data_IF_401620661219
#
_entry.id   IF_401620661219
#
_cell.length_a   1.000
_cell.length_b   1.000
_cell.length_c   1.000
_cell.angle_alpha   90.00
_cell.angle_beta   90.00
_cell.angle_gamma   90.00
#
_symmetry.space_group_name_H-M   'P 1'
#
loop_
_entity.id
_entity.type
_entity.pdbx_description
1 polymer ?
#
# COMPACT_ATOMS: atom_id res chain seq x y z
N UNK A 1 17.58 -2.99 18.59
CA UNK A 1 16.43 -3.69 17.70
C UNK A 1 16.07 -3.88 17.12
N UNK A 2 14.74 -2.34 17.27
CA UNK A 2 13.98 -2.23 16.52
C UNK A 2 14.52 -1.45 14.91
N UNK A 3 15.79 -0.56 14.54
CA UNK A 3 16.13 -0.40 13.48
C UNK A 3 16.86 -1.32 12.63
N UNK A 4 17.29 -2.36 13.41
CA UNK A 4 18.34 -3.54 12.64
C UNK A 4 17.35 -4.60 12.03
N UNK A 5 16.04 -4.45 13.23
CA UNK A 5 15.17 -5.52 12.96
C UNK A 5 13.87 -6.00 12.18
N UNK A 6 13.31 -4.30 12.33
CA UNK A 6 12.24 -4.14 11.69
C UNK A 6 12.02 -4.51 10.08
N UNK A 7 12.94 -4.56 9.66
CA UNK A 7 12.73 -5.03 8.04
C UNK A 7 12.18 -6.75 7.89
N UNK A 8 11.72 -7.55 8.98
CA UNK A 8 10.70 -8.14 8.98
C UNK A 8 9.87 -8.69 9.10
N UNK A 9 9.29 -7.41 9.62
CA UNK A 9 7.97 -7.25 9.96
C UNK A 9 7.22 -5.92 9.26
N UNK A 10 7.53 -4.65 9.39
CA UNK A 10 7.33 -3.81 8.81
C UNK A 10 6.51 -3.88 6.82
N UNK A 11 7.52 -4.34 5.94
CA UNK A 11 7.13 -4.36 4.77
C UNK A 11 5.70 -5.20 4.62
N UNK A 12 5.51 -6.26 5.48
CA UNK A 12 4.29 -7.41 5.61
C UNK A 12 3.48 -6.36 6.10
N UNK A 13 3.62 -6.06 7.39
CA UNK A 13 2.33 -5.45 8.13
C UNK A 13 1.81 -4.10 7.03
N UNK A 14 2.67 -3.63 6.41
CA UNK A 14 2.69 -2.13 5.70
C UNK A 14 1.13 -2.67 4.52
N UNK A 15 1.50 -3.92 4.28
CA UNK A 15 0.35 -4.41 2.72
C UNK A 15 -0.79 -5.29 3.19
N UNK A 16 -1.27 -5.54 4.79
CA UNK A 16 -1.60 -6.27 5.46
C UNK A 16 -3.06 -5.36 6.28
N UNK A 17 -3.96 -6.02 6.62
CA UNK A 17 -5.06 -5.81 6.91
C UNK A 17 -4.72 -5.33 8.28
N UNK A 18 -4.05 -5.61 8.98
CA UNK A 18 -3.51 -5.37 10.71
C UNK A 18 -3.17 -3.92 11.01
N UNK A 19 -4.04 -3.27 10.84
CA UNK A 19 -3.43 -1.76 10.83
C UNK A 19 -3.12 -1.29 12.10
N UNK A 20 -3.85 -1.68 13.17
CA UNK A 20 -3.52 -1.82 14.73
C UNK A 20 -2.13 -1.68 14.73
N UNK A 21 -1.66 -3.48 14.71
CA UNK A 21 -0.28 -3.96 15.06
C UNK A 21 0.69 -2.74 14.25
N UNK A 22 0.64 -2.69 12.88
CA UNK A 22 0.95 -1.54 11.79
C UNK A 22 1.59 0.06 12.55
N UNK A 23 0.35 0.28 13.08
CA UNK A 23 -0.20 1.65 13.70
C UNK A 23 0.80 1.61 14.81
N UNK A 24 0.98 0.21 15.59
CA UNK A 24 1.54 0.43 16.94
C UNK A 24 3.71 0.70 16.58
N UNK A 25 3.67 -0.51 16.01
CA UNK A 25 4.60 -0.70 15.42
C UNK A 25 5.56 0.45 14.96
N UNK A 26 4.66 1.56 13.67
CA UNK A 26 5.27 2.56 13.58
C UNK A 26 5.32 3.55 14.31
N UNK A 27 4.51 3.72 15.41
CA UNK A 27 4.48 4.38 16.46
C UNK A 27 5.81 4.33 17.58
N UNK A 28 5.88 3.10 18.06
CA UNK A 28 7.16 3.23 19.13
C UNK A 28 8.17 3.02 17.79
N UNK A 29 8.43 2.84 17.20
CA UNK A 29 9.80 2.91 15.96
C UNK A 29 10.11 4.36 15.80
N UNK A 30 9.11 5.39 15.60
CA UNK A 30 9.62 6.66 15.39
C UNK A 30 9.90 7.76 16.09
N UNK A 31 8.88 6.84 17.27
CA UNK A 31 9.16 7.28 19.22
C UNK A 31 10.90 7.31 19.37
N UNK A 32 11.17 5.54 19.23
CA UNK A 32 12.71 5.14 19.01
C UNK A 32 13.48 6.69 18.33
N UNK A 33 13.47 6.47 17.53
CA UNK A 33 14.46 7.13 16.54
C UNK A 33 14.05 8.83 17.19
N UNK A 34 13.18 9.58 17.20
CA UNK A 34 12.91 10.88 17.97
C UNK A 34 13.98 11.02 19.29
N UNK A 35 13.36 9.77 20.32
CA UNK A 35 14.14 9.82 21.21
C UNK A 35 15.53 9.21 21.35
N UNK A 36 16.21 9.05 20.26
CA UNK A 36 17.38 8.78 19.70
C UNK A 36 17.88 10.07 19.38
N UNK A 37 17.62 11.25 18.48
CA UNK A 37 18.06 12.08 18.16
C UNK A 37 18.09 13.45 18.79
N UNK A 38 17.36 13.30 19.94
CA UNK A 38 17.35 14.20 20.92
C UNK A 38 18.55 13.60 22.21
N UNK A 39 18.76 12.69 22.23
CA UNK A 39 19.84 12.00 23.38
C UNK A 39 21.02 12.74 22.25
N UNK A 40 21.22 11.61 20.97
CA UNK A 40 22.15 12.23 20.50
C UNK A 40 23.10 13.54 20.39
N UNK A 41 22.03 14.94 20.62
CA UNK A 41 22.14 15.88 20.75
C UNK A 41 22.86 15.92 21.77
N UNK A 42 22.27 15.80 22.86
CA UNK A 42 22.85 16.14 24.08
C UNK A 42 24.05 15.57 24.88
N UNK A 43 24.39 14.37 24.22
CA UNK A 43 25.20 13.26 24.32
C UNK A 43 26.78 13.99 23.75
N UNK A 44 26.40 14.52 22.38
CA UNK A 44 27.22 15.40 21.32
C UNK A 44 28.16 16.16 22.74
N UNK A 45 27.11 17.08 23.29
CA UNK A 45 27.28 18.44 23.82
C UNK A 45 28.54 17.96 25.08
N UNK A 46 27.58 16.77 25.57
CA UNK A 46 28.15 16.46 26.65
C UNK A 46 29.93 15.93 26.54
N UNK A 47 29.98 14.85 25.38
CA UNK A 47 31.07 14.76 25.11
C UNK A 47 32.42 15.81 24.74
N UNK A 48 31.72 16.88 24.02
CA UNK A 48 32.59 17.80 23.93
C UNK A 48 33.07 18.72 24.99
N UNK A 49 32.24 18.83 26.40
CA UNK A 49 32.69 19.67 27.47
C UNK A 49 33.80 19.08 27.74
N UNK A 50 33.54 17.40 27.81
CA UNK A 50 34.65 16.26 28.16
C UNK A 50 36.04 16.13 27.48
N UNK A 51 35.92 17.20 26.04
CA UNK A 51 36.98 17.06 25.18
C UNK A 51 37.11 15.76 24.68
N UNK A 52 36.29 14.93 24.74
CA UNK A 52 36.16 13.94 23.82
C UNK A 52 35.93 13.67 22.47
N UNK A 53 36.82 14.50 21.54
CA UNK A 53 36.16 14.66 20.34
C UNK A 53 36.17 13.71 19.30
N UNK A 54 37.06 12.54 19.53
CA UNK A 54 36.89 11.18 18.65
C UNK A 54 35.14 10.91 18.91
N UNK A 55 34.24 10.97 19.93
CA UNK A 55 33.03 10.77 20.62
C UNK A 55 32.04 11.54 20.18
N UNK A 56 32.40 12.93 19.81
CA UNK A 56 31.30 13.99 19.33
C UNK A 56 31.63 13.16 17.81
N UNK A 57 32.41 13.20 17.14
CA UNK A 57 32.69 12.73 15.38
C UNK A 57 31.91 11.00 15.27
N UNK A 58 31.66 10.39 16.34
CA UNK A 58 31.13 9.18 16.08
C UNK A 58 29.93 9.10 16.62
N UNK A 59 29.22 10.28 17.30
CA UNK A 59 28.12 10.28 17.79
C UNK A 59 27.31 10.92 16.20
N UNK A 60 27.86 12.36 16.03
CA UNK A 60 27.37 12.88 14.72
C UNK A 60 27.57 11.92 13.42
N UNK A 61 28.37 11.36 13.05
CA UNK A 61 28.36 10.08 11.55
C UNK A 61 27.75 8.84 12.29
N UNK A 62 27.11 8.66 13.32
CA UNK A 62 25.71 7.81 14.02
C UNK A 62 24.59 8.47 13.76
N UNK A 63 24.47 9.66 13.99
CA UNK A 63 23.48 10.38 13.99
C UNK A 63 23.45 10.02 12.64
N UNK A 64 23.70 10.80 11.29
CA UNK A 64 23.40 11.39 10.40
C UNK A 64 23.28 10.13 9.35
N UNK A 65 23.60 9.10 10.10
CA UNK A 65 23.64 7.34 9.49
C UNK A 65 21.84 6.91 9.44
N UNK A 66 21.63 7.33 10.84
CA UNK A 66 20.52 7.15 10.99
C UNK A 66 19.61 7.77 10.94
N UNK A 67 19.43 9.41 10.62
CA UNK A 67 18.71 10.16 9.66
C UNK A 67 18.65 9.52 8.17
N UNK A 68 19.65 9.69 7.60
CA UNK A 68 19.16 8.89 6.10
C UNK A 68 18.75 6.91 6.15
N UNK A 69 18.62 6.50 7.30
CA UNK A 69 18.14 5.23 7.53
C UNK A 69 16.68 4.78 6.35
N UNK A 70 17.38 4.16 5.49
CA UNK A 70 15.61 3.45 4.84
C UNK A 70 14.71 3.26 5.15
N UNK A 71 14.37 2.69 6.45
CA UNK A 71 13.71 2.27 7.06
C UNK A 71 12.92 3.38 7.71
N UNK A 72 13.45 4.56 8.18
CA UNK A 72 13.14 5.63 9.08
C UNK A 72 12.63 6.44 8.15
N UNK A 73 13.03 6.30 6.70
CA UNK A 73 11.84 6.88 5.75
C UNK A 73 10.35 6.51 5.67
N UNK A 74 11.14 5.34 5.32
CA UNK A 74 10.01 4.12 5.19
C UNK A 74 8.79 4.59 5.79
N UNK A 75 9.14 4.09 7.51
CA UNK A 75 8.20 4.10 8.65
C UNK A 75 7.53 6.03 8.65
N UNK A 76 7.63 6.79 8.12
CA UNK A 76 7.74 7.98 8.04
C UNK A 76 6.67 8.10 7.19
N UNK A 77 6.49 7.43 6.02
CA UNK A 77 5.67 7.45 4.67
C UNK A 77 4.86 7.01 4.88
N UNK A 78 5.23 5.44 5.13
CA UNK A 78 3.88 4.73 5.42
C UNK A 78 2.86 4.87 7.04
N UNK A 79 3.41 5.72 8.00
CA UNK A 79 2.57 6.43 9.07
C UNK A 79 1.75 7.49 8.53
N UNK A 80 2.16 8.21 7.75
CA UNK A 80 1.12 9.15 6.93
C UNK A 80 0.12 8.46 6.05
N UNK A 81 0.56 7.86 5.08
CA UNK A 81 -0.14 6.54 4.43
C UNK A 81 -1.77 5.84 5.31
N UNK A 82 -1.07 5.05 6.49
CA UNK A 82 -1.69 4.75 7.46
C UNK A 82 -2.41 5.37 8.10
N UNK A 83 -2.41 6.38 8.53
CA UNK A 83 -3.72 7.54 8.60
C UNK A 83 -4.92 8.08 7.53
N UNK A 84 -4.49 8.20 6.26
CA UNK A 84 -5.21 8.36 5.32
C UNK A 84 -5.89 6.57 4.82
N UNK A 85 -5.53 5.92 4.98
CA UNK A 85 -5.99 4.33 4.89
C UNK A 85 -7.23 4.45 5.74
N UNK A 86 -7.28 4.74 6.85
CA UNK A 86 -7.96 4.58 8.02
C UNK A 86 -8.66 5.79 8.36
N UNK A 87 -8.62 6.70 7.58
CA UNK A 87 -9.78 7.92 7.79
C UNK A 87 -10.02 8.09 6.23
N UNK A 88 -9.98 7.26 5.04
CA UNK A 88 -10.68 7.31 3.46
C UNK A 88 -12.12 7.40 3.42
N UNK A 89 -13.04 6.61 4.99
CA UNK A 89 -14.52 6.38 4.52
C UNK A 89 -15.41 7.45 4.73
N UNK A 90 -14.32 8.50 5.11
CA UNK A 90 -15.09 9.94 5.50
C UNK A 90 -14.01 11.19 5.28
N UNK A 91 -14.23 11.89 4.26
CA UNK A 91 -13.93 13.51 3.80
C UNK A 91 -13.63 14.44 4.72
N UNK A 92 -14.18 14.29 5.73
CA UNK A 92 -14.11 14.90 6.78
C UNK A 92 -12.84 15.13 7.59
N UNK A 93 -12.72 13.81 8.03
CA UNK A 93 -12.10 13.33 8.85
C UNK A 93 -10.48 12.93 8.24
N UNK A 94 -10.63 12.44 7.26
CA UNK A 94 -9.50 12.87 5.87
C UNK A 94 -8.98 13.94 5.78
N UNK A 95 -9.60 15.38 5.17
CA UNK A 95 -9.63 16.49 5.15
C UNK A 95 -8.63 17.08 6.63
N UNK A 96 -9.00 16.64 7.66
CA UNK A 96 -7.97 16.58 9.09
C UNK A 96 -6.61 16.16 9.18
N UNK A 97 -6.44 15.48 8.95
CA UNK A 97 -4.83 13.79 8.82
C UNK A 97 -4.61 14.91 7.50
N UNK A 98 -5.27 15.28 6.42
CA UNK A 98 -4.36 16.55 5.45
C UNK A 98 -3.47 16.80 5.64
N UNK A 99 -4.66 18.34 6.45
CA UNK A 99 -3.99 19.59 7.79
C UNK A 99 -3.33 19.17 8.27
N UNK A 100 -2.93 18.25 8.83
CA UNK A 100 -1.84 17.52 10.23
C UNK A 100 -0.51 17.54 9.32
N UNK A 101 -0.74 16.51 8.29
CA UNK A 101 0.22 16.75 6.90
C UNK A 101 0.61 17.51 5.83
N UNK A 102 0.19 18.89 6.68
CA UNK A 102 0.70 20.10 5.64
C UNK A 102 0.40 20.20 4.44
N UNK A 103 -1.13 19.56 3.89
CA UNK A 103 -1.72 19.08 2.81
C UNK A 103 -0.90 17.84 2.45
N UNK A 104 0.34 17.32 2.61
CA UNK A 104 0.99 16.48 1.97
C UNK A 104 2.44 17.27 1.65
N UNK A 105 2.63 18.45 1.75
CA UNK A 105 3.82 19.02 1.26
C UNK A 105 5.07 19.03 1.85
N UNK A 106 4.68 18.46 3.21
CA UNK A 106 6.21 17.87 3.76
C UNK A 106 6.92 16.80 3.22
N UNK A 107 5.95 15.96 2.96
CA UNK A 107 5.88 14.41 1.97
C UNK A 107 6.63 14.49 0.59
N UNK A 108 6.39 15.30 -0.11
CA UNK A 108 6.75 15.97 -1.32
C UNK A 108 8.13 16.90 -1.26
N UNK A 109 8.50 17.52 -0.10
CA UNK A 109 9.98 18.20 0.38
C UNK A 109 11.08 16.89 0.72
N UNK A 110 10.24 15.91 1.63
CA UNK A 110 11.14 14.31 2.20
C UNK A 110 11.06 14.04 0.77
N UNK A 111 10.63 13.50 -0.60
CA UNK A 111 10.82 12.94 -1.61
C UNK A 111 12.34 13.99 -1.78
N UNK A 112 12.14 15.20 -2.29
CA UNK A 112 13.58 16.03 -2.81
C UNK A 112 14.90 15.91 -2.31
N UNK A 113 14.44 15.93 -0.46
CA UNK A 113 15.79 15.48 0.21
C UNK A 113 16.13 14.17 -0.03
N UNK A 114 15.56 13.02 -0.28
CA UNK A 114 15.69 11.73 -0.44
C UNK A 114 16.13 11.70 -2.00
N UNK A 115 16.33 12.26 -2.48
CA UNK A 115 16.80 12.22 -4.00
C UNK A 115 18.16 12.73 -4.15
N UNK A 116 17.87 13.97 -3.32
CA UNK A 116 19.76 14.57 -2.84
C UNK A 116 20.52 13.47 -2.05
N UNK A 117 20.41 12.48 -1.62
CA UNK A 117 21.24 12.33 -0.32
C UNK A 117 21.19 10.67 -0.79
N UNK A 118 22.38 9.57 -0.33
CA UNK A 118 22.38 8.45 -0.32
C UNK A 118 21.98 7.85 1.29
N UNK A 119 21.13 7.07 0.65
CA UNK A 119 20.35 5.81 1.74
C UNK A 119 20.86 5.32 2.95
N UNK A 120 20.80 5.21 3.98
CA UNK A 120 21.64 3.81 4.65
C UNK A 120 20.98 2.61 5.28
N UNK A 121 21.67 1.61 5.12
CA UNK A 121 20.86 0.34 5.33
C UNK A 121 21.89 -0.20 6.45
N UNK A 122 20.80 -0.62 8.06
CA UNK A 122 21.37 -0.64 9.09
C UNK A 122 20.30 -2.25 9.62
N UNK A 123 19.76 -3.11 8.78
CA UNK A 123 19.59 -4.28 8.35
C UNK A 123 20.63 -4.99 9.38
N UNK A 124 20.19 -6.06 10.50
CA UNK A 124 21.09 -7.27 10.66
C UNK A 124 20.90 -8.22 9.62
N UNK A 125 21.85 -8.20 8.81
CA UNK A 125 21.50 -9.38 8.01
C UNK A 125 22.79 -10.65 8.21
N UNK A 126 23.44 -10.25 9.19
CA UNK A 126 24.28 -11.45 9.90
C UNK A 126 24.28 -11.98 10.68
N UNK A 127 23.51 -11.55 11.81
CA UNK A 127 22.50 -12.91 12.79
C UNK A 127 21.72 -13.60 12.29
N UNK A 128 21.22 -13.48 10.78
CA UNK A 128 20.08 -14.55 10.20
C UNK A 128 21.05 -15.95 9.96
N UNK A 129 20.76 -17.11 9.82
CA UNK A 129 21.03 -17.73 8.87
C UNK A 129 21.61 -17.62 7.95
N UNK A 130 22.66 -18.15 6.79
CA UNK A 130 23.26 -17.63 5.59
C UNK A 130 21.69 -17.38 4.64
N UNK A 131 21.00 -18.46 4.69
CA UNK A 131 20.11 -19.31 3.61
C UNK A 131 18.34 -19.00 3.80
N UNK A 132 18.55 -17.97 4.87
CA UNK A 132 17.18 -17.03 4.88
C UNK A 132 17.05 -15.83 3.75
N UNK A 133 16.17 -16.10 3.10
CA UNK A 133 15.68 -15.63 1.84
C UNK A 133 15.64 -14.00 2.04
N UNK A 134 16.10 -12.92 1.61
CA UNK A 134 16.11 -11.96 2.14
C UNK A 134 14.82 -11.39 1.03
N UNK A 135 14.01 -10.07 1.18
CA UNK A 135 13.00 -9.25 0.18
C UNK A 135 13.45 -9.58 -0.71
N UNK A 136 15.19 -9.44 -1.21
CA UNK A 136 15.52 -9.65 -3.14
C UNK A 136 16.13 -10.29 -3.41
N UNK A 137 16.25 -11.26 -2.29
CA UNK A 137 16.63 -12.74 -3.42
C UNK A 137 16.30 -13.98 -2.07
N UNK A 138 16.18 -15.27 -2.90
CA UNK A 138 15.80 -16.49 -2.48
C UNK A 138 17.28 -16.98 -2.56
N UNK A 139 18.21 -17.74 -1.29
CA UNK A 139 19.67 -17.85 -1.59
C UNK A 139 19.46 -19.66 -1.58
N UNK A 140 18.07 -20.39 -1.87
CA UNK A 140 17.87 -21.45 -2.46
C UNK A 140 17.12 -21.74 -3.62
N UNK A 141 16.95 -20.82 -4.40
CA UNK A 141 16.66 -20.94 -5.72
C UNK A 141 17.61 -21.09 -6.70
N UNK A 142 18.83 -20.56 -6.59
CA UNK A 142 19.74 -20.66 -7.53
C UNK A 142 21.29 -22.03 -6.67
N UNK A 143 22.17 -21.98 -7.73
CA UNK A 143 23.22 -22.79 -7.00
C UNK A 143 24.01 -21.95 -6.04
N UNK A 144 24.39 -22.66 -4.86
CA UNK A 144 25.17 -22.87 -4.00
C UNK A 144 26.32 -22.18 -4.23
N UNK A 145 26.63 -21.05 -3.78
CA UNK A 145 28.14 -20.26 -4.44
C UNK A 145 28.78 -20.09 -2.87
N UNK A 146 28.61 -20.85 -2.16
CA UNK A 146 29.69 -20.80 -1.14
C UNK A 146 29.30 -20.03 0.01
N UNK A 147 29.79 -20.19 1.19
CA UNK A 147 29.59 -19.33 2.75
C UNK A 147 29.87 -17.62 2.81
N UNK A 148 30.54 -17.52 2.01
CA UNK A 148 31.07 -16.01 1.50
C UNK A 148 30.47 -15.33 1.03
N UNK A 149 28.84 -14.94 1.72
CA UNK A 149 27.70 -14.14 0.97
C UNK A 149 28.03 -12.66 1.81
N UNK A 150 28.36 -11.42 1.31
CA UNK A 150 27.98 -10.31 1.42
C UNK A 150 27.76 -9.86 0.32
N UNK A 151 26.28 -8.88 -0.27
CA UNK A 151 26.20 -8.41 -1.29
C UNK A 151 27.31 -8.15 -1.74
N UNK A 152 27.70 -8.01 -3.21
CA UNK A 152 28.55 -7.50 -4.27
C UNK A 152 28.39 -5.98 -4.03
N UNK A 153 28.99 -5.09 -4.18
CA UNK A 153 28.90 -3.39 -4.26
C UNK A 153 27.67 -3.19 -5.34
N UNK A 154 27.69 -3.81 -6.20
CA UNK A 154 26.79 -3.84 -7.39
C UNK A 154 25.21 -4.20 -6.75
N UNK A 155 24.91 -5.12 -6.49
CA UNK A 155 23.75 -5.31 -5.47
C UNK A 155 23.35 -3.88 -4.96
N UNK A 156 23.97 -3.41 -3.95
CA UNK A 156 23.87 -2.72 -2.86
C UNK A 156 23.10 -1.26 -3.51
N UNK A 157 23.99 -0.91 -5.11
CA UNK A 157 23.83 0.03 -5.54
C UNK A 157 22.34 -0.30 -5.89
N UNK A 158 22.02 -1.33 -6.42
CA UNK A 158 20.87 -1.68 -7.15
C UNK A 158 19.59 -1.29 -6.63
N UNK A 159 19.39 -1.97 -5.11
CA UNK A 159 18.79 -2.08 -4.01
C UNK A 159 18.93 -0.64 -3.66
N UNK A 160 19.84 0.03 -3.47
CA UNK A 160 19.48 1.57 -3.07
C UNK A 160 18.59 2.30 -4.13
N UNK A 161 18.59 2.34 -5.01
CA UNK A 161 18.07 3.03 -6.03
C UNK A 161 16.25 2.52 -6.55
N UNK A 162 15.94 0.97 -6.28
CA UNK A 162 15.09 0.61 -6.22
C UNK A 162 14.18 0.90 -5.00
N UNK A 163 15.24 1.04 -3.66
CA UNK A 163 14.08 1.29 -2.38
C UNK A 163 14.13 2.94 -2.34
N UNK A 164 14.99 3.57 -2.96
CA UNK A 164 14.50 5.16 -3.50
C UNK A 164 13.19 5.39 -4.28
N UNK A 165 13.06 4.78 -5.20
CA UNK A 165 12.17 5.33 -6.20
C UNK A 165 10.49 4.37 -5.26
N UNK A 166 10.98 3.63 -4.57
CA UNK A 166 9.88 2.85 -3.92
C UNK A 166 9.30 4.29 -3.04
N UNK A 167 10.19 4.35 -2.11
CA UNK A 167 9.96 5.16 -0.63
C UNK A 167 9.57 6.79 -1.58
N UNK A 168 10.79 7.46 -2.48
CA UNK A 168 9.54 8.36 -3.37
C UNK A 168 8.72 8.56 -3.95
N UNK A 169 8.14 7.09 -4.59
CA UNK A 169 7.02 6.96 -5.20
C UNK A 169 5.54 7.46 -3.75
N UNK A 170 5.49 6.70 -2.66
CA UNK A 170 4.77 6.40 -1.81
C UNK A 170 4.68 7.80 -1.63
N UNK A 171 6.00 8.60 -0.88
CA UNK A 171 5.59 10.01 0.02
C UNK A 171 5.16 11.05 -0.74
N UNK A 172 4.32 10.78 -2.53
CA UNK A 172 3.68 11.60 -3.09
C UNK A 172 2.17 11.48 -2.60
N UNK A 173 1.77 10.11 -2.67
CA UNK A 173 1.26 9.81 -2.10
C UNK A 173 0.13 10.41 -1.38
N UNK A 174 -0.12 11.20 -0.21
CA UNK A 174 -0.66 12.23 0.76
C UNK A 174 -0.89 13.36 -0.29
N UNK A 175 0.06 14.18 -0.93
CA UNK A 175 -0.05 15.31 -2.01
C UNK A 175 -1.19 14.87 -2.97
N UNK A 176 -1.16 13.21 -3.56
CA UNK A 176 -2.04 12.94 -4.45
C UNK A 176 -3.12 13.25 -4.29
N UNK A 177 -3.44 12.34 -2.89
CA UNK A 177 -4.81 12.17 -2.33
C UNK A 177 -5.61 13.69 -2.31
N UNK A 178 -4.63 14.77 -1.48
CA UNK A 178 -4.90 16.02 -1.53
C UNK A 178 -5.69 16.63 -2.39
N UNK A 179 -4.92 16.81 -3.90
CA UNK A 179 -4.50 17.14 -4.74
C UNK A 179 -5.95 16.09 -5.94
N UNK A 180 -6.30 15.28 -5.24
CA UNK A 180 -7.89 14.85 -6.46
C UNK A 180 -9.09 15.32 -5.33
N UNK A 181 -8.84 15.49 -4.00
CA UNK A 181 -10.24 16.15 -3.07
C UNK A 181 -10.37 17.12 -4.15
N UNK A 182 -9.10 17.99 -3.83
CA UNK A 182 -9.32 19.40 -4.75
C UNK A 182 -9.65 19.30 -5.67
N UNK A 183 -9.67 18.52 -6.58
CA UNK A 183 -9.87 18.68 -8.35
C UNK A 183 -11.30 18.47 -8.48
N UNK A 184 -12.03 18.67 -7.94
CA UNK A 184 -13.67 18.87 -7.97
C UNK A 184 -13.61 19.94 -8.58
N UNK A 185 -14.99 20.19 -9.68
CA UNK A 185 -15.14 21.39 -10.70
C UNK A 185 -14.85 22.31 -10.09
N UNK A 186 -14.62 23.42 -9.65
CA UNK A 186 -14.90 24.79 -8.88
C UNK A 186 -15.92 25.12 -9.70
N UNK A 187 -16.86 25.42 -9.29
CA UNK A 187 -17.92 26.64 -10.18
C UNK A 187 -17.31 28.18 -9.76
N UNK A 188 -16.61 28.52 -8.82
CA UNK A 188 -16.33 29.46 -7.89
C UNK A 188 -14.59 29.30 -8.61
N UNK A 189 -13.77 30.43 -9.51
CA UNK A 189 -13.30 31.39 -9.79
C UNK A 189 -12.93 31.72 -11.45
N UNK A 190 -13.42 32.95 -11.90
CA UNK A 190 -12.45 33.94 -13.18
C UNK A 190 -12.73 33.25 -14.15
N UNK A 191 -13.59 33.40 -15.20
CA UNK A 191 -13.48 34.06 -16.73
C UNK A 191 -12.53 35.41 -16.35
N UNK A 192 -11.32 34.87 -16.57
CA UNK A 192 -10.74 36.23 -17.63
C UNK A 192 -11.32 36.98 -18.19
N UNK A 193 -11.10 37.68 -18.14
CA UNK A 193 -11.80 38.84 -19.13
C UNK A 193 -11.36 38.79 -20.61
N UNK A 194 -10.40 37.62 -20.79
CA UNK A 194 -10.53 36.98 -22.56
C UNK A 194 -10.22 35.63 -22.47
N UNK A 195 -11.57 34.93 -23.00
CA UNK A 195 -12.04 33.57 -22.91
C UNK A 195 -10.63 32.27 -23.69
N UNK A 196 -9.73 32.25 -22.45
CA UNK A 196 -8.83 31.25 -22.10
C UNK A 196 -9.10 30.83 -20.85
N UNK A 197 -9.27 29.46 -20.58
CA UNK A 197 -9.55 29.06 -19.51
C UNK A 197 -8.12 28.64 -18.66
N UNK A 198 -7.70 30.09 -17.45
CA UNK A 198 -6.70 29.98 -16.94
C UNK A 198 -6.10 28.46 -16.16
N UNK A 199 -5.01 27.39 -16.71
CA UNK A 199 -5.20 26.39 -16.42
C UNK A 199 -4.79 26.84 -14.75
N UNK A 200 -5.48 26.18 -13.46
CA UNK A 200 -4.86 26.35 -12.11
C UNK A 200 -3.88 25.86 -11.66
N UNK A 201 -3.37 26.87 -10.80
CA UNK A 201 -2.13 26.13 -9.95
C UNK A 201 -2.15 24.99 -9.52
N UNK A 202 -3.40 24.54 -9.10
CA UNK A 202 -4.12 23.23 -8.40
C UNK A 202 -3.53 22.08 -9.82
N UNK A 203 -3.64 22.12 -11.00
CA UNK A 203 -4.02 21.72 -12.20
C UNK A 203 -2.54 21.04 -12.51
N UNK A 204 -1.75 22.50 -12.89
CA UNK A 204 -0.90 22.40 -13.14
C UNK A 204 0.30 21.20 -12.03
N UNK A 205 0.26 21.56 -10.22
CA UNK A 205 1.00 20.99 -9.95
C UNK A 205 0.60 19.35 -9.72
N UNK A 206 -0.76 19.13 -10.07
CA UNK A 206 -1.30 17.97 -9.79
C UNK A 206 -0.52 16.88 -11.05
N UNK A 207 -0.65 17.54 -12.18
CA UNK A 207 0.19 16.89 -13.50
C UNK A 207 1.44 16.55 -13.24
N UNK A 208 2.33 17.99 -12.79
CA UNK A 208 3.41 17.63 -12.65
C UNK A 208 3.90 16.38 -11.31
N UNK A 209 2.96 16.16 -10.66
CA UNK A 209 3.07 15.03 -9.78
C UNK A 209 2.67 13.60 -10.11
N UNK A 210 1.52 13.39 -10.90
CA UNK A 210 1.89 12.55 -11.60
C UNK A 210 2.23 12.14 -12.81
N UNK A 211 3.31 12.81 -13.37
CA UNK A 211 4.49 12.73 -14.54
C UNK A 211 5.88 12.45 -13.72
N UNK A 212 5.84 12.69 -12.40
CA UNK A 212 6.90 12.10 -11.63
C UNK A 212 6.77 10.89 -11.09
N UNK A 213 5.72 10.64 -10.39
CA UNK A 213 4.95 9.34 -10.08
C UNK A 213 5.14 7.94 -11.17
N UNK A 214 4.85 8.31 -12.56
CA UNK A 214 5.22 7.31 -13.45
C UNK A 214 6.59 6.94 -13.89
N UNK A 215 7.23 8.22 -13.85
CA UNK A 215 8.84 8.31 -13.79
C UNK A 215 9.39 7.50 -13.01
N UNK A 216 9.04 7.47 -11.87
CA UNK A 216 9.86 6.08 -11.06
C UNK A 216 8.93 4.95 -11.31
N UNK A 217 7.88 4.74 -12.09
CA UNK A 217 7.48 3.14 -12.21
C UNK A 217 8.01 3.21 -13.84
N UNK A 218 9.32 4.16 -14.25
CA UNK A 218 9.98 3.40 -15.20
C UNK A 218 9.14 3.73 -16.74
N UNK A 219 8.28 4.44 -16.81
CA UNK A 219 7.27 5.05 -18.07
C UNK A 219 7.30 6.55 -18.41
N UNK A 220 7.14 7.04 -19.13
CA UNK A 220 6.63 8.56 -19.89
C UNK A 220 5.15 8.51 -19.11
N UNK A 221 4.83 10.03 -19.32
CA UNK A 221 3.45 10.45 -18.64
C UNK A 221 2.02 9.84 -19.96
N UNK A 222 2.75 9.64 -21.19
CA UNK A 222 2.27 9.17 -22.80
C UNK A 222 1.56 7.75 -22.66
N UNK A 223 2.53 7.41 -22.44
CA UNK A 223 2.99 5.93 -22.27
C UNK A 223 2.49 5.26 -20.83
N UNK A 224 1.79 6.02 -19.64
CA UNK A 224 1.67 5.63 -18.92
C UNK A 224 -0.17 5.86 -19.49
N UNK A 225 -0.46 7.19 -19.87
CA UNK A 225 -1.84 7.06 -20.02
C UNK A 225 -2.35 5.95 -21.27
N UNK A 226 -1.84 5.53 -22.04
CA UNK A 226 -1.78 4.71 -23.21
C UNK A 226 -1.81 3.40 -22.89
N UNK A 227 -0.98 3.11 -21.68
CA UNK A 227 -1.27 1.90 -20.98
C UNK A 227 -2.67 1.72 -19.89
N UNK A 228 -2.88 2.39 -19.16
CA UNK A 228 -3.89 2.32 -18.62
C UNK A 228 -5.49 2.18 -19.45
N UNK A 229 -5.82 3.06 -20.33
CA UNK A 229 -6.49 3.19 -21.40
C UNK A 229 -6.55 1.89 -22.24
N UNK A 230 -5.15 1.08 -22.73
CA UNK A 230 -5.42 0.12 -23.31
C UNK A 230 -5.78 -1.35 -22.92
N UNK A 231 -5.27 -1.12 -21.24
CA UNK A 231 -5.72 -2.30 -20.22
C UNK A 231 -7.48 -2.10 -19.64
N UNK A 232 -7.86 -1.00 -19.26
CA UNK A 232 -9.18 -0.51 -19.30
C UNK A 232 -10.41 -1.11 -20.32
N UNK A 233 -9.69 -1.00 -21.60
CA UNK A 233 -10.87 -1.07 -23.05
C UNK A 233 -10.04 -2.52 -23.19
N UNK A 234 -9.35 -3.59 -22.72
CA UNK A 234 -9.11 -4.69 -22.68
C UNK A 234 -8.31 -4.90 -24.35
N UNK A 235 -7.86 -3.46 -24.48
CA UNK A 235 -6.87 -3.57 -25.66
C UNK A 235 -5.66 -4.19 -25.48
N UNK A 236 -5.05 -4.10 -24.20
CA UNK A 236 -3.70 -4.79 -23.86
C UNK A 236 -4.19 -5.57 -22.77
N UNK A 237 -3.01 -6.15 -22.63
CA UNK A 237 -2.65 -7.07 -20.96
C UNK A 237 -2.62 -6.53 -19.78
N UNK A 238 -3.19 -6.95 -18.54
CA UNK A 238 -2.76 -6.30 -17.15
C UNK A 238 -1.17 -6.74 -17.52
N UNK A 239 -0.65 -7.50 -17.91
CA UNK A 239 0.69 -7.96 -17.95
C UNK A 239 1.69 -6.62 -17.99
N UNK A 240 1.18 -6.05 -18.10
CA UNK A 240 1.73 -4.38 -18.48
C UNK A 240 1.81 -3.59 -17.63
N UNK A 241 1.36 -3.86 -16.20
CA UNK A 241 1.71 -3.61 -15.41
C UNK A 241 2.71 -4.08 -14.35
N UNK A 242 3.04 -5.36 -14.94
CA UNK A 242 4.22 -6.04 -14.13
C UNK A 242 3.62 -6.31 -12.42
N UNK A 243 4.60 -5.91 -11.53
CA UNK A 243 4.70 -6.43 -10.48
C UNK A 243 4.19 -4.89 -9.32
N UNK A 244 3.89 -3.62 -10.29
CA UNK A 244 3.75 -2.84 -9.37
C UNK A 244 2.22 -2.08 -9.56
N UNK A 245 1.36 -3.29 -9.58
CA UNK A 245 0.09 -3.25 -10.44
C UNK A 245 -0.95 -2.24 -9.01
N UNK A 246 -0.64 -2.32 -8.02
CA UNK A 246 -1.15 -1.45 -6.82
C UNK A 246 -0.75 0.13 -6.99
N UNK A 247 0.46 0.27 -7.56
CA UNK A 247 0.99 1.36 -7.67
C UNK A 247 0.24 1.84 -9.12
N UNK A 248 0.22 1.89 -10.12
CA UNK A 248 -0.48 1.75 -11.09
C UNK A 248 -2.19 1.69 -11.23
N UNK A 249 -2.77 0.97 -10.34
CA UNK A 249 -4.15 1.14 -10.42
C UNK A 249 -4.23 2.71 -9.19
N UNK A 250 -3.52 3.47 -8.10
CA UNK A 250 -3.39 4.57 -7.98
C UNK A 250 -2.74 5.33 -8.89
N UNK A 251 -2.29 5.39 -9.79
CA UNK A 251 -2.36 6.54 -10.88
C UNK A 251 -3.46 6.48 -11.73
N UNK A 252 -3.94 5.28 -11.60
CA UNK A 252 -5.20 5.78 -12.97
C UNK A 252 -6.29 6.17 -12.12
N UNK A 253 -6.42 6.07 -10.89
CA UNK A 253 -7.43 6.65 -10.11
C UNK A 253 -7.27 8.94 -10.20
N UNK A 254 -5.67 8.66 -9.90
CA UNK A 254 -5.32 9.77 -9.83
C UNK A 254 -5.31 10.81 -10.92
N UNK A 255 -5.02 10.32 -12.22
CA UNK A 255 -5.19 10.70 -13.47
C UNK A 255 -6.99 10.84 -13.87
N UNK A 256 -7.89 10.28 -13.15
CA UNK A 256 -9.06 9.80 -13.24
C UNK A 256 -9.46 11.68 -12.75
N UNK A 257 -9.18 12.13 -11.28
CA UNK A 257 -9.74 12.86 -10.67
C UNK A 257 -8.81 14.58 -11.01
N UNK A 258 -7.42 14.12 -12.06
CA UNK A 258 -6.71 15.46 -12.48
C UNK A 258 -7.68 15.38 -13.81
N UNK A 259 -7.98 14.35 -14.65
CA UNK A 259 -8.86 14.53 -15.84
C UNK A 259 -10.15 15.41 -15.59
N UNK A 260 -10.86 15.40 -14.34
CA UNK A 260 -12.01 16.00 -13.95
C UNK A 260 -11.91 17.36 -14.00
N UNK A 261 -10.92 17.67 -13.57
CA UNK A 261 -10.70 19.37 -13.51
C UNK A 261 -10.07 19.90 -14.76
N UNK A 262 -9.42 19.28 -15.46
CA UNK A 262 -8.51 19.82 -16.98
C UNK A 262 -9.37 20.12 -17.80
N UNK A 263 -10.14 19.20 -18.03
CA UNK A 263 -10.99 18.29 -19.27
C UNK A 263 -9.69 18.07 -20.82
N UNK A 264 -8.40 17.97 -20.66
CA UNK A 264 -7.32 17.80 -21.05
C UNK A 264 -7.95 16.52 -22.26
N UNK A 265 -8.34 15.50 -21.35
CA UNK A 265 -8.36 14.07 -22.03
C UNK A 265 -9.97 13.63 -22.35
N UNK A 266 -10.75 14.73 -22.55
CA UNK A 266 -12.19 14.54 -22.29
C UNK A 266 -12.90 14.13 -23.83
N UNK A 267 -13.25 12.84 -23.87
CA UNK A 267 -13.87 12.91 -25.08
C UNK A 267 -15.50 12.96 -25.44
N UNK A 268 -15.94 13.19 -26.78
CA UNK A 268 -17.45 14.07 -26.54
C UNK A 268 -18.54 13.21 -25.78
N UNK A 269 -18.01 12.71 -25.21
CA UNK A 269 -19.58 12.05 -24.43
C UNK A 269 -18.92 11.91 -22.63
N UNK A 270 -17.94 12.47 -22.50
CA UNK A 270 -17.66 13.15 -20.83
C UNK A 270 -17.33 11.96 -19.52
N UNK A 271 -17.79 10.40 -20.23
CA UNK A 271 -18.04 9.00 -19.24
C UNK A 271 -16.93 8.61 -19.21
N UNK A 272 -16.31 8.30 -19.68
CA UNK A 272 -15.20 7.04 -20.14
C UNK A 272 -14.06 6.96 -19.76
N UNK A 273 -13.83 7.73 -18.85
CA UNK A 273 -12.19 7.54 -17.94
C UNK A 273 -12.88 7.19 -16.58
N UNK A 274 -14.13 7.42 -16.20
CA UNK A 274 -14.63 7.16 -14.90
C UNK A 274 -15.43 5.24 -14.69
N UNK A 275 -15.89 5.23 -15.90
CA UNK A 275 -16.32 3.90 -16.20
C UNK A 275 -15.46 3.03 -16.06
N UNK A 276 -14.22 3.60 -17.39
CA UNK A 276 -13.29 2.84 -17.38
C UNK A 276 -12.21 2.09 -16.27
N UNK A 277 -12.45 3.28 -15.19
CA UNK A 277 -11.88 3.29 -13.74
C UNK A 277 -12.65 1.81 -13.01
N UNK A 278 -13.82 2.16 -13.12
CA UNK A 278 -14.52 1.26 -12.71
C UNK A 278 -14.30 -0.29 -12.61
N UNK A 279 -14.79 -0.35 -14.13
CA UNK A 279 -14.20 -1.45 -14.53
C UNK A 279 -12.91 -2.41 -14.51
N UNK A 280 -11.63 -1.34 -14.55
CA UNK A 280 -10.71 -1.72 -14.30
C UNK A 280 -10.25 -1.97 -13.14
N UNK A 281 -10.68 -1.35 -11.96
CA UNK A 281 -11.02 -2.11 -10.54
C UNK A 281 -11.19 -3.29 -10.35
N UNK A 282 -12.74 -3.35 -10.83
CA UNK A 282 -13.79 -4.47 -10.49
C UNK A 282 -12.71 -6.24 -11.22
N UNK A 283 -12.75 -5.40 -12.60
CA UNK A 283 -11.64 -6.32 -13.15
C UNK A 283 -10.69 -7.43 -12.03
N UNK A 284 -10.34 -6.55 -11.85
CA UNK A 284 -8.71 -6.92 -10.86
C UNK A 284 -8.87 -8.03 -9.62
N UNK A 285 -10.29 -6.55 -8.84
CA UNK A 285 -10.51 -7.06 -7.69
C UNK A 285 -11.21 -8.55 -7.48
N UNK A 286 -11.81 -9.01 -8.65
CA UNK A 286 -12.96 -10.12 -8.49
C UNK A 286 -12.10 -11.27 -9.13
N UNK A 287 -10.61 -10.61 -10.33
CA UNK A 287 -9.57 -11.53 -10.56
C UNK A 287 -8.78 -12.11 -9.30
N UNK A 288 -8.13 -11.20 -8.63
CA UNK A 288 -7.89 -11.19 -7.35
C UNK A 288 -8.78 -12.77 -6.47
N UNK A 289 -9.59 -11.79 -5.77
CA UNK A 289 -10.92 -12.73 -5.42
C UNK A 289 -10.74 -14.19 -5.30
N UNK A 290 -11.03 -14.37 -7.07
CA UNK A 290 -11.40 -15.97 -7.39
C UNK A 290 -9.87 -16.40 -7.44
N UNK A 291 -8.74 -15.72 -7.77
CA UNK A 291 -7.77 -16.85 -7.68
C UNK A 291 -7.15 -16.87 -6.43
N UNK A 292 -7.50 -16.62 -5.05
CA UNK A 292 -7.10 -17.08 -3.88
C UNK A 292 -7.86 -18.27 -3.70
N UNK A 293 -8.74 -18.20 -4.69
CA UNK A 293 -9.51 -19.95 -4.13
C UNK A 293 -10.38 -20.05 -2.99
N UNK A 294 -10.84 -21.28 -2.51
CA UNK A 294 -11.30 -22.19 -1.62
C UNK A 294 -10.48 -21.85 -0.15
N UNK A 295 -9.33 -21.73 -0.56
CA UNK A 295 -8.48 -21.84 0.88
C UNK A 295 -7.39 -21.10 1.07
N UNK A 296 -7.50 -19.56 2.11
CA UNK A 296 -5.93 -19.17 2.35
C UNK A 296 -4.83 -19.62 3.02
N UNK A 297 -4.71 -21.04 2.36
CA UNK A 297 -3.62 -21.48 2.76
C UNK A 297 -2.07 -21.17 3.06
N UNK A 298 -1.53 -20.04 2.75
CA UNK A 298 -0.53 -19.47 2.56
C UNK A 298 -0.44 -17.62 2.26
N UNK A 299 0.28 -16.97 2.85
CA UNK A 299 0.21 -15.89 2.54
C UNK A 299 1.02 -15.33 0.92
N UNK A 300 -0.21 -15.61 0.02
CA UNK A 300 -0.03 -15.47 -1.60
C UNK A 300 -0.13 -14.00 -1.63
N UNK A 301 1.12 -13.65 -2.54
CA UNK A 301 0.60 -12.02 -2.54
C UNK A 301 -0.68 -11.82 -3.51
N UNK A 302 -0.87 -12.51 -3.74
CA UNK A 302 -2.98 -12.04 -3.96
C UNK A 302 -3.72 -11.41 -3.34
N UNK A 303 -3.36 -12.33 -2.07
CA UNK A 303 -4.15 -11.96 -0.76
C UNK A 303 -3.86 -10.33 -0.12
N UNK A 304 -2.69 -10.16 -0.38
CA UNK A 304 -2.12 -8.56 0.29
C UNK A 304 -2.60 -7.62 -0.71
N UNK A 305 -1.79 -8.19 -2.44
CA UNK A 305 -2.63 -7.36 -3.19
C UNK A 305 -3.91 -6.94 -3.32
N UNK A 306 -4.93 -7.93 -2.94
CA UNK A 306 -6.68 -7.91 -2.42
C UNK A 306 -6.48 -6.74 -1.72
N UNK A 307 -6.47 -7.07 -0.58
CA UNK A 307 -6.29 -6.05 0.63
C UNK A 307 -5.73 -4.62 -0.06
N UNK A 308 -4.47 -4.12 -0.40
CA UNK A 308 -3.83 -3.02 -1.09
C UNK A 308 -4.63 -2.51 -1.96
N UNK A 309 -5.53 -3.43 -2.72
CA UNK A 309 -6.65 -2.52 -4.13
C UNK A 309 -7.94 -1.99 -3.35
N UNK A 310 -8.64 -2.66 -2.06
CA UNK A 310 -9.59 -2.21 -0.93
C UNK A 310 -9.03 -0.92 -0.49
N UNK A 311 -7.87 -1.03 0.18
CA UNK A 311 -7.65 0.07 1.03
C UNK A 311 -6.77 1.11 0.41
N UNK A 312 -5.92 1.03 -0.73
CA UNK A 312 -5.61 2.34 -1.50
C UNK A 312 -6.09 2.68 -2.82
N UNK A 313 -6.38 2.47 -3.82
CA UNK A 313 -6.26 2.79 -5.32
C UNK A 313 -8.60 2.79 -4.91
N UNK A 314 -9.11 1.77 -4.36
CA UNK A 314 -10.21 2.12 -4.25
C UNK A 314 -11.05 3.20 -2.85
N UNK A 315 -10.18 2.92 -2.10
CA UNK A 315 -10.46 4.20 -0.63
C UNK A 315 -10.20 5.68 -1.13
N UNK A 316 -9.04 5.91 -2.98
CA UNK A 316 -9.01 6.89 -3.11
C UNK A 316 -9.83 7.32 -3.93
N UNK A 317 -10.50 6.68 -4.80
CA UNK A 317 -11.71 7.11 -5.28
C UNK A 317 -12.60 7.59 -4.99
N UNK A 318 -13.44 6.34 -3.99
CA UNK A 318 -14.15 7.01 -2.77
C UNK A 318 -14.31 8.08 -2.03
N UNK A 319 -12.97 8.56 -1.96
CA UNK A 319 -12.56 10.02 -1.35
C UNK A 319 -12.97 10.86 -2.73
N UNK A 320 -12.37 10.67 -3.77
CA UNK A 320 -12.66 11.51 -4.98
C UNK A 320 -14.66 11.49 -5.28
N UNK A 321 -15.17 10.58 -5.34
CA UNK A 321 -16.27 10.13 -5.51
C UNK A 321 -16.93 11.41 -4.66
N UNK A 322 -17.05 11.29 -2.98
CA UNK A 322 -17.15 11.61 -1.46
C UNK A 322 -16.75 13.31 -2.23
N UNK A 323 -15.81 13.61 -2.94
CA UNK A 323 -15.82 15.20 -3.09
C UNK A 323 -16.70 15.62 -3.97
N UNK A 324 -17.03 14.76 -4.82
CA UNK A 324 -18.05 15.39 -6.15
C UNK A 324 -19.06 15.43 -5.59
N UNK A 325 -19.77 13.98 -4.74
CA UNK A 325 -20.94 14.56 -4.23
C UNK A 325 -21.49 15.66 -2.87
N UNK A 326 -20.39 16.26 -2.62
CA UNK A 326 -20.36 17.09 -1.56
C UNK A 326 -20.35 18.17 -2.56
N UNK A 327 -19.89 18.44 -3.44
CA UNK A 327 -20.12 19.77 -4.53
C UNK A 327 -21.19 19.96 -5.18
N UNK A 328 -21.86 18.65 -5.43
CA UNK A 328 -23.27 18.53 -6.15
C UNK A 328 -24.27 18.51 -5.32
N UNK A 329 -24.42 18.60 -3.86
CA UNK A 329 -24.98 18.89 -3.16
C UNK A 329 -25.87 20.71 -3.21
N UNK A 330 -26.86 21.31 -3.31
CA UNK A 330 -27.08 22.76 -3.15
C UNK A 330 -26.31 23.22 -1.56
N UNK A 331 -25.29 23.81 -1.72
CA UNK A 331 -25.14 24.34 0.06
C UNK A 331 -26.35 25.83 0.21
N UNK A 332 -26.76 25.78 1.53
CA UNK A 332 -27.83 26.62 1.40
C UNK A 332 -28.23 27.75 1.45
N UNK A 333 -27.24 28.27 1.06
CA UNK A 333 -26.98 29.91 0.52
C UNK A 333 -27.84 30.44 -0.75
N UNK A 334 -28.55 30.69 -0.93
CA UNK A 334 -29.51 30.52 -2.27
C UNK A 334 -28.98 32.51 -2.44
N UNK A 335 -28.16 32.61 -3.66
CA UNK A 335 -28.44 34.29 -4.19
C UNK A 335 -28.46 33.75 -5.78
N UNK A 336 -30.11 34.22 -6.06
CA UNK A 336 -30.20 34.11 -7.52
C UNK A 336 -29.50 34.52 -8.29
N UNK A 337 -28.36 33.94 -9.27
CA UNK A 337 -28.52 34.61 -10.75
C UNK A 337 -28.48 33.24 -11.50
N UNK A 338 -29.16 33.39 -12.67
CA UNK A 338 -28.90 32.06 -13.44
C UNK A 338 -28.23 32.19 -14.69
N UNK A 339 -27.75 31.18 -15.48
CA UNK A 339 -27.47 31.13 -16.78
C UNK A 339 -26.46 29.76 -17.20
N UNK A 340 -26.85 29.10 -17.70
CA UNK A 340 -26.07 27.95 -19.01
C UNK A 340 -25.75 27.23 -17.88
N UNK A 341 -25.75 26.60 -16.79
CA UNK A 341 -24.99 25.55 -16.08
C UNK A 341 -25.67 24.04 -15.87
N UNK A 342 -27.01 23.84 -16.24
CA UNK A 342 -27.46 22.78 -16.21
C UNK A 342 -27.41 22.10 -16.78
N UNK A 343 -26.41 21.44 -17.66
CA UNK A 343 -26.21 20.24 -19.08
C UNK A 343 -25.27 19.35 -18.47
N UNK A 344 -24.18 19.80 -17.55
CA UNK A 344 -22.99 18.93 -17.20
C UNK A 344 -22.92 18.49 -16.00
N UNK A 345 -23.70 18.75 -15.14
CA UNK A 345 -23.78 18.30 -13.25
C UNK A 345 -24.89 16.89 -13.03
N UNK A 346 -25.50 16.87 -14.64
CA UNK A 346 -26.90 15.93 -14.25
C UNK A 346 -26.10 14.46 -14.92
N UNK A 347 -25.15 15.18 -15.91
CA UNK A 347 -24.21 13.43 -16.44
C UNK A 347 -22.99 13.05 -15.42
N UNK A 348 -22.62 13.74 -14.67
CA UNK A 348 -21.43 13.61 -13.80
C UNK A 348 -21.96 13.23 -12.35
N UNK A 349 -23.49 13.64 -11.97
CA UNK A 349 -24.23 12.98 -10.96
C UNK A 349 -24.72 11.47 -10.93
N UNK A 350 -24.63 11.13 -12.82
CA UNK A 350 -25.17 9.87 -12.91
C UNK A 350 -23.60 8.83 -13.29
N UNK A 351 -22.85 9.37 -13.82
CA UNK A 351 -21.53 8.62 -13.71
C UNK A 351 -20.79 8.20 -11.91
N UNK A 352 -21.22 9.18 -11.09
CA UNK A 352 -21.02 8.80 -9.76
C UNK A 352 -21.85 8.07 -9.28
N UNK A 353 -23.37 7.48 -9.31
CA UNK A 353 -24.46 6.94 -9.10
C UNK A 353 -23.75 5.36 -9.54
N UNK A 354 -23.66 5.40 -10.67
CA UNK A 354 -22.77 4.18 -10.94
C UNK A 354 -21.92 3.55 -10.56
N UNK A 355 -20.97 4.71 -10.52
CA UNK A 355 -19.56 4.00 -9.81
C UNK A 355 -20.07 3.91 -8.25
N UNK A 356 -20.68 4.54 -7.73
CA UNK A 356 -21.19 3.85 -6.10
C UNK A 356 -21.81 2.67 -6.38
N UNK A 357 -22.89 2.17 -7.47
CA UNK A 357 -23.29 1.11 -7.61
C UNK A 357 -22.10 -0.16 -8.07
N UNK A 358 -21.69 0.14 -8.80
CA UNK A 358 -20.28 -0.70 -8.75
C UNK A 358 -19.16 -0.97 -7.73
N UNK A 359 -18.78 0.22 -6.81
CA UNK A 359 -17.76 -0.31 -5.69
C UNK A 359 -18.88 -1.00 -4.71
N UNK A 360 -19.75 -0.75 -4.46
CA UNK A 360 -20.74 -0.89 -3.53
C UNK A 360 -20.52 -2.78 -3.88
N UNK A 361 -20.72 -2.87 -5.56
CA UNK A 361 -20.95 -4.29 -5.90
C UNK A 361 -19.53 -5.52 -5.27
N UNK A 362 -18.68 -4.53 -6.09
CA UNK A 362 -17.03 -4.94 -5.46
C UNK A 362 -16.85 -5.68 -4.39
N UNK A 363 -17.03 -4.67 -3.54
CA UNK A 363 -16.76 -4.35 -2.10
C UNK A 363 -17.76 -5.64 -1.04
N UNK A 364 -19.03 -5.86 -1.67
CA UNK A 364 -19.79 -6.50 -1.13
C UNK A 364 -19.52 -8.23 -1.35
N UNK A 365 -19.32 -8.02 -2.88
CA UNK A 365 -18.34 -9.52 -3.11
C UNK A 365 -17.24 -10.29 -2.71
N UNK A 366 -16.59 -9.14 -2.35
CA UNK A 366 -15.36 -9.48 -1.23
C UNK A 366 -15.68 -9.94 0.15
N UNK A 367 -16.38 -8.91 1.04
CA UNK A 367 -17.06 -9.11 2.09
C UNK A 367 -17.71 -10.76 1.84
N UNK A 368 -18.60 -11.02 1.17
CA UNK A 368 -19.02 -12.23 0.95
C UNK A 368 -18.26 -13.60 0.72
N UNK A 369 -17.34 -13.39 0.00
CA UNK A 369 -16.52 -14.22 0.03
C UNK A 369 -15.59 -14.48 1.36
N UNK A 370 -15.07 -13.03 1.77
CA UNK A 370 -14.59 -13.41 3.43
C UNK A 370 -15.34 -13.98 4.58
N UNK A 371 -16.68 -13.54 4.63
CA UNK A 371 -17.47 -14.34 5.25
C UNK A 371 -17.58 -15.55 5.33
N UNK A 372 -17.92 -16.76 3.76
CA UNK A 372 -17.45 -17.65 3.11
C UNK A 372 -16.78 -18.44 3.95
N UNK A 373 -15.46 -17.68 4.19
CA UNK A 373 -14.30 -18.12 4.46
C UNK A 373 -13.66 -18.21 5.92
N UNK A 374 -14.74 -17.22 6.93
CA UNK A 374 -14.42 -17.35 8.36
C UNK A 374 -15.44 -18.27 9.02
N UNK A 375 -16.54 -18.54 8.29
CA UNK A 375 -17.49 -19.81 9.08
C UNK A 375 -17.48 -21.23 8.24
N UNK A 376 -16.67 -21.23 7.71
CA UNK A 376 -15.88 -22.39 7.77
C UNK A 376 -15.52 -23.50 9.23
N UNK A 377 -15.48 -24.47 9.80
CA UNK A 377 -15.43 -25.01 10.74
C UNK A 377 -13.85 -25.02 10.86
N UNK A 378 -13.18 -24.59 12.19
CA UNK A 378 -11.69 -25.01 12.10
C UNK A 378 -11.48 -26.23 11.57
N UNK A 379 -11.94 -27.07 11.85
CA UNK A 379 -11.28 -28.52 11.62
C UNK A 379 -11.07 -29.07 10.34
N UNK A 380 -11.97 -28.41 9.27
CA UNK A 380 -12.50 -28.59 8.16
C UNK A 380 -10.91 -27.96 7.19
N UNK A 381 -10.70 -26.70 8.22
CA UNK A 381 -9.22 -25.65 7.30
C UNK A 381 -8.09 -26.18 7.78
N UNK A 382 -8.34 -26.91 8.74
CA UNK A 382 -7.25 -28.07 9.19
C UNK A 382 -6.85 -28.90 8.05
N UNK A 383 -7.79 -29.79 8.22
CA UNK A 383 -7.81 -30.83 7.45
C UNK A 383 -7.70 -30.32 6.03
N UNK A 384 -7.72 -29.41 5.14
CA UNK A 384 -7.63 -29.07 3.78
C UNK A 384 -6.55 -28.59 4.22
N UNK A 385 -6.18 -27.50 4.75
CA UNK A 385 -4.19 -26.99 4.83
C UNK A 385 -3.27 -28.29 4.91
N UNK A 386 -3.92 -29.00 6.00
CA UNK A 386 -2.92 -30.31 6.21
C UNK A 386 -2.76 -31.65 4.87
N UNK A 387 -4.20 -31.50 4.04
CA UNK A 387 -4.58 -32.02 2.53
C UNK A 387 -3.48 -31.24 1.73
N UNK A 388 -3.66 -29.90 1.63
CA UNK A 388 -2.57 -28.77 0.56
C UNK A 388 -1.22 -29.28 0.84
N UNK A 389 -0.65 -29.71 1.87
CA UNK A 389 0.69 -30.51 2.12
C UNK A 389 1.09 -31.48 2.25
N UNK A 390 0.13 -32.37 1.91
CA UNK A 390 0.40 -33.62 1.28
C UNK A 390 0.36 -33.92 0.27
N UNK A 391 -0.59 -33.23 -0.62
CA UNK A 391 -0.92 -33.44 -2.10
C UNK A 391 0.44 -33.43 -2.60
N UNK A 392 1.26 -34.58 -3.03
CA UNK A 392 2.53 -34.85 -3.98
C UNK A 392 2.24 -34.34 -5.62
N UNK A 393 1.80 -32.75 -5.77
CA UNK A 393 1.11 -32.94 -7.14
C UNK A 393 2.57 -31.95 -7.66
N UNK A 394 3.56 -31.15 -6.78
CA UNK A 394 4.82 -30.61 -7.12
C UNK A 394 5.47 -31.03 -5.93
N UNK A 395 7.18 -31.07 -6.51
CA UNK A 395 8.20 -31.73 -5.49
C UNK A 395 8.98 -30.41 -5.17
N UNK A 396 7.97 -29.53 -4.90
CA UNK A 396 8.65 -27.90 -4.91
C UNK A 396 7.84 -27.23 -3.96
N UNK A 397 7.88 -26.53 -2.66
CA UNK A 397 6.79 -25.77 -1.70
C UNK A 397 7.15 -25.97 -0.47
N UNK A 398 6.11 -25.71 0.18
CA UNK A 398 5.72 -25.73 1.85
C UNK A 398 5.53 -27.17 2.37
N UNK A 399 4.38 -27.94 1.15
CA UNK A 399 4.30 -29.65 1.86
C UNK A 399 5.38 -30.16 1.79
N UNK A 400 6.46 -29.98 0.77
CA UNK A 400 8.01 -31.03 0.82
C UNK A 400 8.61 -30.33 2.40
N UNK A 401 8.28 -29.02 3.19
CA UNK A 401 9.53 -29.15 4.45
C UNK A 401 8.62 -29.91 5.49
N UNK A 402 7.37 -30.21 5.29
CA UNK A 402 5.81 -30.88 6.08
C UNK A 402 6.70 -32.19 5.88
N UNK A 403 6.66 -32.99 5.18
CA UNK A 403 7.38 -34.07 4.62
C UNK A 403 8.72 -34.38 5.18
N UNK A 404 9.48 -33.51 4.50
CA UNK A 404 11.18 -33.43 5.20
C UNK A 404 11.07 -33.94 6.93
N UNK A 405 10.04 -33.00 7.94
CA UNK A 405 10.00 -32.69 9.23
C UNK A 405 9.08 -34.04 9.77
N UNK A 406 8.34 -34.46 9.10
CA UNK A 406 7.89 -35.71 9.90
C UNK A 406 8.93 -36.85 9.38
N UNK A 407 9.34 -36.82 8.04
CA UNK A 407 10.41 -38.13 8.13
C UNK A 407 11.52 -37.85 9.30
N UNK A 408 12.20 -36.63 9.33
CA UNK A 408 13.12 -36.77 10.45
C UNK A 408 12.64 -36.68 11.45
N UNK A 409 11.04 -36.83 11.88
CA UNK A 409 10.88 -37.04 13.45
C UNK A 409 11.02 -38.65 13.50
N UNK A 410 10.31 -39.64 12.56
CA UNK A 410 10.26 -40.90 12.75
C UNK A 410 11.58 -41.62 12.50
N UNK A 411 12.92 -40.74 11.60
CA UNK A 411 14.43 -41.26 11.96
C UNK A 411 14.69 -40.73 13.00
N UNK A 412 14.42 -40.00 14.17
CA UNK A 412 15.31 -39.31 14.99
C UNK A 412 16.19 -40.40 16.20
N UNK A 413 17.74 -40.12 15.52
CA UNK A 413 19.22 -40.46 16.21
C UNK A 413 19.60 -39.55 17.00
N UNK A 414 19.14 -40.04 18.35
CA UNK A 414 19.77 -38.66 19.63
C UNK A 414 21.00 -38.14 19.44
N UNK A 415 21.91 -39.78 19.16
CA UNK A 415 23.07 -39.16 19.30
C UNK A 415 23.84 -38.47 17.98
N UNK A 416 23.29 -38.19 16.99
CA UNK A 416 23.65 -37.64 15.59
C UNK A 416 23.01 -35.95 15.88
N UNK A 417 21.65 -35.70 16.64
CA UNK A 417 21.14 -34.94 16.34
C UNK A 417 21.54 -34.14 18.13
N UNK A 418 21.71 -34.43 18.50
CA UNK A 418 22.12 -34.13 20.35
C UNK A 418 20.26 -33.78 21.22
N UNK A 419 20.71 -33.85 22.12
CA UNK A 419 19.18 -33.50 23.22
C UNK A 419 18.74 -32.47 22.88
N UNK A 420 19.06 -31.66 22.76
CA UNK A 420 18.06 -30.01 22.48
C UNK A 420 17.26 -29.64 20.98
N UNK A 421 18.04 -30.15 19.92
CA UNK A 421 17.42 -30.33 18.76
C UNK A 421 16.38 -31.69 18.80
N UNK A 422 16.63 -32.76 19.23
CA UNK A 422 15.42 -33.95 19.40
C UNK A 422 14.40 -33.04 20.23
N UNK A 423 14.66 -32.66 21.15
CA UNK A 423 13.23 -32.53 21.73
C UNK A 423 12.82 -31.47 21.25
N UNK A 424 13.22 -30.46 20.81
CA UNK A 424 12.28 -29.39 19.55
C UNK A 424 11.70 -30.02 18.25
N UNK A 425 12.41 -30.99 17.82
CA UNK A 425 11.60 -31.76 16.99
C UNK A 425 10.52 -32.55 17.42
N UNK A 426 10.94 -33.16 18.51
CA UNK A 426 9.44 -33.68 18.94
C UNK A 426 8.42 -32.80 19.74
N UNK A 427 8.41 -31.80 19.88
CA UNK A 427 7.67 -30.55 19.76
C UNK A 427 6.61 -30.39 19.16
N UNK A 428 7.18 -30.74 17.38
CA UNK A 428 6.66 -29.79 16.56
C UNK A 428 5.45 -30.76 15.95
N UNK A 429 4.49 -30.76 15.78
CA UNK A 429 2.79 -31.13 14.96
C UNK A 429 2.35 -30.62 14.21
N UNK A 430 2.49 -31.29 13.01
CA UNK A 430 1.62 -30.60 12.01
C UNK A 430 0.05 -30.19 12.00
N UNK A 431 -0.59 -30.87 12.86
CA UNK A 431 -1.91 -30.60 13.16
C UNK A 431 -2.09 -29.08 13.78
N UNK A 432 -1.30 -28.88 15.03
CA UNK A 432 -0.81 -27.91 15.87
C UNK A 432 -0.47 -26.79 14.87
N UNK A 433 0.34 -27.19 13.77
CA UNK A 433 0.90 -26.04 13.20
C UNK A 433 -0.49 -25.33 12.03
N UNK A 434 -0.73 -26.76 11.22
CA UNK A 434 -1.78 -25.86 10.43
C UNK A 434 -2.88 -25.42 11.03
N UNK A 435 -3.38 -25.70 12.60
CA UNK A 435 -4.37 -24.94 13.47
C UNK A 435 -4.21 -23.52 13.63
N UNK A 436 -2.84 -23.62 13.98
CA UNK A 436 -2.42 -21.83 14.11
C UNK A 436 -2.43 -20.99 12.81
N UNK A 437 -2.10 -21.77 12.02
CA UNK A 437 -2.25 -21.07 10.49
C UNK A 437 -3.63 -20.48 10.45
N UNK A 438 -4.55 -21.50 10.53
CA UNK A 438 -6.20 -21.51 10.48
C UNK A 438 -6.89 -20.46 11.21
N UNK A 439 -6.18 -20.17 12.61
CA UNK A 439 -6.60 -19.71 13.79
C UNK A 439 -6.01 -17.58 12.90
N UNK A 440 -4.79 -18.16 12.98
CA UNK A 440 -4.00 -16.59 12.34
C UNK A 440 -4.43 -15.70 11.38
N UNK A 441 -5.49 -17.20 10.21
CA UNK A 441 -5.61 -16.36 8.77
C UNK A 441 -7.18 -15.57 9.30
N UNK A 442 -7.80 -16.60 10.08
CA UNK A 442 -9.49 -16.12 10.32
C UNK A 442 -9.14 -14.52 11.23
N UNK A 443 -8.21 -14.67 11.87
CA UNK A 443 -8.39 -13.08 12.61
C UNK A 443 -7.76 -11.83 11.93
N UNK A 444 -6.65 -12.37 10.35
CA UNK A 444 -5.99 -11.42 9.61
C UNK A 444 -7.80 -11.03 8.25
N UNK A 445 -8.42 -12.05 8.29
CA UNK A 445 -9.59 -12.54 7.56
C UNK A 445 -10.40 -11.59 8.28
N UNK A 446 -10.61 -11.75 9.34
CA UNK A 446 -11.83 -10.71 10.44
C UNK A 446 -11.62 -9.23 10.36
N UNK A 447 -10.44 -8.85 10.37
CA UNK A 447 -9.47 -7.46 9.95
C UNK A 447 -10.32 -6.73 9.09
N UNK A 448 -10.02 -7.72 7.70
CA UNK A 448 -10.14 -7.42 6.44
C UNK A 448 -11.53 -7.14 6.35
N UNK A 449 -12.46 -7.88 7.04
CA UNK A 449 -13.48 -7.50 6.83
C UNK A 449 -14.14 -6.51 7.52
N UNK A 450 -13.97 -6.00 8.11
CA UNK A 450 -14.10 -4.86 9.27
C UNK A 450 -14.15 -3.59 8.17
N UNK A 451 -12.52 -4.02 7.53
CA UNK A 451 -12.50 -2.82 6.63
C UNK A 451 -13.53 -2.74 5.47
N UNK A 452 -13.77 -4.11 4.65
CA UNK A 452 -14.53 -4.04 3.86
C UNK A 452 -16.30 -3.28 4.49
N UNK A 453 -16.79 -3.68 5.60
CA UNK A 453 -18.06 -3.33 6.50
C UNK A 453 -18.13 -1.57 6.75
N UNK A 454 -16.79 -1.28 6.70
CA UNK A 454 -16.72 0.24 7.02
C UNK A 454 -17.13 1.06 5.61
N UNK A 455 -16.03 0.54 4.63
CA UNK A 455 -16.03 0.84 2.91
C UNK A 455 -17.35 1.23 2.52
N UNK A 456 -18.45 -0.23 2.90
CA UNK A 456 -20.02 -0.41 2.22
C UNK A 456 -20.68 0.39 3.17
N UNK A 457 -20.71 0.91 4.42
CA UNK A 457 -21.19 1.79 5.43
C UNK A 457 -21.35 3.27 4.52
N UNK A 458 -20.11 3.62 4.17
CA UNK A 458 -19.75 4.47 3.78
C UNK A 458 -20.19 4.93 2.35
N UNK A 459 -20.25 4.16 1.36
CA UNK A 459 -21.12 3.88 0.12
C UNK A 459 -22.29 3.95 0.14
N UNK A 460 -22.52 3.57 1.18
CA UNK A 460 -24.39 3.16 1.27
C UNK A 460 -24.78 4.38 1.71
N UNK A 461 -23.75 5.38 2.62
CA UNK A 461 -24.82 6.95 2.90
C UNK A 461 -24.25 7.70 1.73
N UNK A 462 -23.29 7.40 1.16
CA UNK A 462 -22.99 8.72 -0.13
C UNK A 462 -24.11 8.41 -1.30
N UNK A 463 -24.78 6.71 -1.49
CA UNK A 463 -26.13 6.03 -2.21
C UNK A 463 -27.36 7.30 -1.86
N UNK A 464 -27.72 7.27 -0.64
CA UNK A 464 -28.40 7.73 0.18
C UNK A 464 -28.55 9.58 -0.22
N UNK A 465 -27.17 9.79 -0.02
CA UNK A 465 -26.97 11.48 -0.14
C UNK A 465 -27.23 11.62 -1.89
N UNK A 466 -27.02 11.20 -2.76
CA UNK A 466 -27.59 11.20 -4.16
C UNK A 466 -28.86 11.29 -4.61
N UNK A 467 -29.48 10.19 -3.23
CA UNK A 467 -30.92 10.04 -3.58
C UNK A 467 -31.95 10.95 -2.91
N UNK A 468 -31.17 11.80 -2.30
CA UNK A 468 -32.21 12.91 -1.38
C UNK A 468 -31.32 14.39 -1.86
N UNK A 469 -30.74 14.04 -2.75
CA UNK A 469 -30.13 15.15 -3.50
C UNK A 469 -30.95 15.76 -5.10
#
# INVERSE_FOLDING_TARGET
MLETMTHHILPQLAISPLWVDLSNLLKDYLRFMDDHFRESADLSFLAYRHRNYSKVIEFVQFKERLQRSNHYLLAKVEKSILQLKQKADNIEEEEGVLEDLNHGIHCVELTNEIGSKTLTFNEDLHSRPWWTPTPEKNYLLGPFEGISYCPKENLIKEREVNIRRVVERKSLLPRLVYLSIQSTPSIKKSVGVNGSASETKISKEFKFLLERYVEMLGSSFRDAIELVKGVSSGLKSAEGFGSDIIDWMNFAVFLNAWNLNSHELSQPDGGGLWQALDALLEKHILEKTRSIGSLVCSPSDSFSSLVQLITEPLAWHLLVIQSHVRFCLPSGKKKKKGGLAEQSTPLLSNAARDSIHSLCGMVEEVANWIREQISRPEDEIVDATLSSFRRNEHDEGPGKVFQILERLLSQIDKDELGDRICQALKSWNPVDVSRKIAIGNSMVLSEFLCICESKMKSLRALKQQIAQA
#
